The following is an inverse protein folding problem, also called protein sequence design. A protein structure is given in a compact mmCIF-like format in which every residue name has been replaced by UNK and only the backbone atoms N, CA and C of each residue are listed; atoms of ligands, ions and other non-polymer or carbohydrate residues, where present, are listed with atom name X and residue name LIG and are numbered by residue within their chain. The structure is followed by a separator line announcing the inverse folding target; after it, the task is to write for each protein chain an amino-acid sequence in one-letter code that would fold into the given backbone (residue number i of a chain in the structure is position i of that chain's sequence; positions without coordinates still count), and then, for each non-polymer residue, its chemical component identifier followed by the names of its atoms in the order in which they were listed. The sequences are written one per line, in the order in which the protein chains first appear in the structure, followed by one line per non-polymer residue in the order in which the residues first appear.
data_IF_524333879761
#
_entry.id   IF_524333879761
#
_cell.length_a   1.000
_cell.length_b   1.000
_cell.length_c   1.000
_cell.angle_alpha   90.00
_cell.angle_beta   90.00
_cell.angle_gamma   90.00
#
_symmetry.space_group_name_H-M   'P 1'
#
loop_
_entity.id
_entity.type
_entity.pdbx_description
1 polymer ?
#
# COMPACT_ATOMS: atom_id res chain seq x y z
N UNK A 1 22.93 3.32 -8.23
CA UNK A 1 23.40 3.10 -6.64
C UNK A 1 22.29 3.89 -5.61
N UNK A 2 21.76 3.42 -4.90
CA UNK A 2 20.47 4.40 -4.21
C UNK A 2 21.23 4.88 -3.17
N UNK A 3 21.68 5.86 -2.77
CA UNK A 3 21.62 7.32 -1.91
C UNK A 3 21.14 6.59 -0.41
N UNK A 4 21.78 5.84 0.54
CA UNK A 4 21.01 6.04 2.03
C UNK A 4 20.55 7.12 2.32
N UNK A 5 19.42 7.45 2.96
CA UNK A 5 18.91 8.79 4.12
C UNK A 5 20.67 8.82 4.82
N UNK A 6 20.65 10.63 5.37
CA UNK A 6 22.07 10.50 6.38
C UNK A 6 21.99 9.27 7.67
N UNK A 7 20.36 9.69 8.10
CA UNK A 7 20.21 8.90 9.10
C UNK A 7 20.47 7.34 9.00
N UNK A 8 20.22 6.50 7.90
CA UNK A 8 20.00 5.25 7.51
C UNK A 8 21.73 4.90 7.12
N UNK A 9 22.85 6.16 7.02
CA UNK A 9 23.94 5.81 6.38
C UNK A 9 24.62 5.39 8.09
N UNK A 10 24.16 6.72 9.42
CA UNK A 10 24.53 6.30 10.83
C UNK A 10 24.21 4.54 11.09
N UNK A 11 23.44 4.84 10.76
CA UNK A 11 23.10 3.06 11.75
C UNK A 11 23.88 1.99 10.50
N UNK A 12 24.02 1.92 9.28
CA UNK A 12 25.03 1.26 8.59
C UNK A 12 26.27 1.29 9.58
N UNK A 13 26.93 2.10 9.70
CA UNK A 13 27.87 2.28 10.41
C UNK A 13 28.40 2.04 11.32
N UNK A 14 27.60 1.86 12.53
CA UNK A 14 27.49 1.27 13.78
C UNK A 14 27.59 0.02 13.31
N UNK A 15 26.76 -0.26 12.55
CA UNK A 15 26.70 -2.25 12.01
C UNK A 15 27.56 -2.46 11.86
N UNK A 16 28.64 -2.01 10.93
CA UNK A 16 29.84 -2.19 10.10
C UNK A 16 30.81 -2.19 11.37
N UNK A 17 30.96 -1.56 12.51
CA UNK A 17 31.97 -1.02 13.71
C UNK A 17 31.63 -2.32 14.72
N UNK A 18 30.38 -2.55 14.15
CA UNK A 18 29.90 -3.83 15.46
C UNK A 18 30.31 -5.41 15.23
N UNK A 19 29.91 -5.71 13.94
CA UNK A 19 30.36 -6.79 12.94
C UNK A 19 32.04 -6.96 12.59
N UNK A 20 32.90 -5.44 12.75
CA UNK A 20 34.32 -5.45 12.88
C UNK A 20 34.44 -5.85 14.79
N UNK A 21 33.57 -6.23 15.68
CA UNK A 21 34.20 -7.02 16.87
C UNK A 21 34.72 -5.70 18.02
N UNK A 22 33.94 -4.48 17.55
CA UNK A 22 33.99 -3.31 18.05
C UNK A 22 32.46 -2.83 18.77
N UNK A 23 32.53 -3.58 20.45
CA UNK A 23 31.20 -3.54 20.47
C UNK A 23 30.73 -2.31 21.87
N UNK A 24 31.49 -1.63 22.54
CA UNK A 24 31.58 -0.53 23.24
C UNK A 24 31.13 0.74 22.21
N UNK A 25 29.88 0.91 22.96
CA UNK A 25 29.35 2.40 22.48
C UNK A 25 30.05 3.85 22.69
N UNK A 26 31.19 4.11 23.40
CA UNK A 26 31.73 4.96 23.89
C UNK A 26 32.86 4.93 22.47
N UNK A 27 33.41 3.59 22.00
CA UNK A 27 34.46 4.00 20.86
C UNK A 27 33.55 4.30 20.06
N UNK A 28 32.85 3.46 19.63
CA UNK A 28 31.58 4.11 18.50
C UNK A 28 31.77 5.22 17.47
N UNK A 29 31.22 6.64 19.42
CA UNK A 29 31.07 7.29 19.49
C UNK A 29 32.21 8.13 19.43
N UNK A 30 33.43 8.09 19.12
CA UNK A 30 34.52 8.52 19.25
C UNK A 30 34.58 8.50 17.61
N UNK A 31 34.70 7.52 17.39
CA UNK A 31 34.95 6.56 15.68
C UNK A 31 34.47 7.61 14.83
N UNK A 32 32.66 7.76 15.06
CA UNK A 32 31.74 8.23 14.43
C UNK A 32 30.99 9.36 14.18
N UNK A 33 31.32 10.20 15.28
CA UNK A 33 30.63 11.15 16.32
C UNK A 33 29.30 11.23 16.19
N UNK A 34 28.77 9.98 16.25
CA UNK A 34 26.54 9.70 16.57
C UNK A 34 26.65 9.50 17.93
N UNK A 35 25.45 10.40 18.17
CA UNK A 35 25.70 10.68 19.93
C UNK A 35 25.36 9.14 20.49
N UNK A 36 25.89 9.21 21.54
CA UNK A 36 25.64 7.89 22.09
C UNK A 36 24.60 7.32 22.79
N UNK A 37 23.60 7.37 23.13
CA UNK A 37 22.18 7.46 22.92
C UNK A 37 21.80 6.41 21.73
N UNK A 38 22.08 7.11 20.06
CA UNK A 38 21.54 6.48 19.12
C UNK A 38 22.39 5.60 18.95
N UNK A 39 23.77 5.48 19.64
CA UNK A 39 24.71 3.82 19.58
C UNK A 39 24.32 2.79 19.90
N UNK A 40 23.56 3.21 21.22
CA UNK A 40 23.11 2.37 22.06
C UNK A 40 21.85 1.90 21.53
N UNK A 41 21.08 2.31 21.41
CA UNK A 41 19.56 2.55 20.44
C UNK A 41 19.72 1.28 19.54
N UNK A 42 20.79 1.62 18.44
CA UNK A 42 21.28 0.75 17.44
C UNK A 42 21.89 -0.35 17.95
N UNK A 43 23.08 -0.71 18.98
CA UNK A 43 23.37 -1.69 19.01
C UNK A 43 22.59 -2.55 20.35
N UNK A 44 21.35 -2.25 20.95
CA UNK A 44 20.14 -3.02 21.31
C UNK A 44 19.55 -3.51 19.38
N UNK A 45 18.94 -2.80 18.69
CA UNK A 45 18.45 -3.61 17.42
C UNK A 45 18.93 -4.84 16.94
N UNK A 46 20.58 -4.79 16.95
CA UNK A 46 21.71 -5.73 16.45
C UNK A 46 21.31 -6.64 17.40
N UNK A 47 21.85 -6.20 18.59
CA UNK A 47 21.35 -7.48 19.63
C UNK A 47 20.17 -8.58 19.55
N UNK A 48 18.98 -7.38 19.60
CA UNK A 48 17.88 -8.50 19.45
C UNK A 48 16.87 -9.09 17.94
N UNK A 49 18.33 -8.74 17.11
CA UNK A 49 18.43 -9.35 15.83
C UNK A 49 16.79 -8.30 15.26
N UNK A 50 16.65 -7.13 15.24
CA UNK A 50 15.50 -6.19 15.41
C UNK A 50 16.27 -5.87 13.40
N UNK A 51 15.38 -5.40 12.85
CA UNK A 51 15.85 -4.45 11.39
C UNK A 51 16.09 -3.04 11.96
N UNK A 52 17.14 -2.47 11.18
CA UNK A 52 18.32 -1.29 11.50
C UNK A 52 17.07 -0.07 10.29
N UNK A 53 16.23 -0.65 9.52
CA UNK A 53 15.18 0.39 8.77
C UNK A 53 14.36 0.75 9.70
N UNK A 54 14.13 2.44 9.29
CA UNK A 54 13.53 3.22 9.88
C UNK A 54 11.75 2.36 9.62
N UNK A 55 11.11 2.07 10.63
CA UNK A 55 9.74 2.47 10.89
C UNK A 55 9.14 3.14 10.69
N UNK A 56 8.11 3.18 9.61
CA UNK A 56 7.16 4.41 9.57
C UNK A 56 6.39 4.10 10.71
N UNK A 57 6.21 5.88 11.05
CA UNK A 57 5.21 6.16 11.91
C UNK A 57 3.70 5.78 11.80
N UNK A 58 2.64 5.11 12.93
CA UNK A 58 1.45 4.88 12.78
C UNK A 58 0.74 5.76 11.94
N UNK A 59 1.25 7.21 11.46
CA UNK A 59 0.44 8.44 11.08
C UNK A 59 -0.83 8.61 11.70
N UNK A 60 -1.38 9.97 10.95
CA UNK A 60 -3.12 10.09 11.33
C UNK A 60 -3.81 9.34 10.90
N UNK A 61 -4.55 8.38 12.09
CA UNK A 61 -5.62 7.55 11.52
C UNK A 61 -6.94 8.03 10.70
N UNK A 62 -7.33 7.26 9.83
CA UNK A 62 -8.38 8.04 8.35
C UNK A 62 -9.92 8.11 9.61
N UNK A 63 -10.31 9.57 8.62
CA UNK A 63 -11.87 9.65 9.42
C UNK A 63 -12.90 9.01 8.71
N UNK A 64 -12.42 8.15 7.54
CA UNK A 64 -13.61 7.09 7.32
C UNK A 64 -13.01 5.53 8.17
N UNK A 65 -14.27 5.19 9.01
CA UNK A 65 -14.12 4.00 9.99
C UNK A 65 -14.37 3.22 8.87
N UNK A 66 -14.28 1.50 9.60
CA UNK A 66 -14.29 0.72 8.93
C UNK A 66 -15.63 -0.27 8.22
N UNK A 67 -16.41 0.38 9.01
CA UNK A 67 -18.14 0.28 8.42
C UNK A 67 -18.34 1.18 7.59
N UNK A 68 -18.15 2.43 7.14
CA UNK A 68 -18.11 2.78 5.89
C UNK A 68 -17.33 2.26 4.76
N UNK A 69 -16.20 1.56 5.15
CA UNK A 69 -15.21 1.11 3.94
C UNK A 69 -15.66 0.06 3.30
N UNK A 70 -16.26 -1.19 4.28
CA UNK A 70 -16.91 -2.24 3.85
C UNK A 70 -18.29 -1.58 2.86
N UNK A 71 -18.96 -0.90 3.62
CA UNK A 71 -20.08 -0.60 2.57
C UNK A 71 -20.15 0.57 1.47
N UNK A 72 -18.96 1.37 1.27
CA UNK A 72 -18.53 1.65 0.14
C UNK A 72 -18.24 0.56 -1.14
N UNK A 73 -17.33 -0.83 -0.40
CA UNK A 73 -16.67 -2.10 -1.11
C UNK A 73 -18.29 -2.64 -1.61
N UNK A 74 -19.20 -2.53 -0.92
CA UNK A 74 -20.14 -3.35 -1.21
C UNK A 74 -21.52 -3.12 -2.31
N UNK A 75 -20.96 -0.99 -1.83
CA UNK A 75 -22.59 -0.18 -2.96
C UNK A 75 -21.10 -0.51 -4.55
N UNK A 76 -20.59 -1.01 -4.79
CA UNK A 76 -19.36 -0.65 -6.15
C UNK A 76 -19.67 -2.19 -6.46
N UNK A 77 -19.56 -3.43 -5.34
CA UNK A 77 -19.73 -4.31 -6.15
C UNK A 77 -21.57 -4.76 -6.82
N UNK A 78 -22.40 -4.44 -5.69
CA UNK A 78 -23.84 -4.48 -6.22
C UNK A 78 -23.82 -3.23 -7.74
N UNK A 79 -23.78 -2.45 -7.83
CA UNK A 79 -23.22 -1.86 -9.03
C UNK A 79 -22.46 -0.85 -8.85
N UNK A 80 -21.32 -0.98 -9.85
CA UNK A 80 -20.30 -1.06 -10.33
C UNK A 80 -20.10 0.89 -10.92
N UNK A 81 -20.95 1.49 -11.71
CA UNK A 81 -21.36 2.66 -12.36
C UNK A 81 -22.17 3.38 -11.11
N UNK A 82 -21.73 3.49 -9.33
CA UNK A 82 -22.08 4.30 -8.22
C UNK A 82 -21.24 5.08 -8.29
N UNK A 83 -21.61 6.56 -8.48
CA UNK A 83 -21.68 7.73 -8.22
C UNK A 83 -20.80 8.10 -6.94
N UNK A 84 -19.99 8.38 -6.79
CA UNK A 84 -19.28 9.36 -5.48
C UNK A 84 -20.34 10.00 -4.39
N UNK A 85 -20.73 11.31 -5.41
CA UNK A 85 -22.04 11.56 -4.92
C UNK A 85 -22.99 11.13 -4.49
N UNK A 86 -23.64 10.11 -4.77
CA UNK A 86 -24.32 9.41 -4.02
C UNK A 86 -24.50 8.43 -2.90
N UNK A 87 -22.65 7.97 -3.01
CA UNK A 87 -22.36 6.98 -1.94
C UNK A 87 -22.40 7.86 -0.88
N UNK A 88 -22.03 9.24 -0.54
CA UNK A 88 -22.01 10.10 0.03
C UNK A 88 -22.66 10.18 1.22
N UNK A 89 -23.88 10.43 0.65
CA UNK A 89 -25.07 10.43 2.05
C UNK A 89 -25.27 9.50 2.71
N UNK A 90 -24.67 7.96 1.78
CA UNK A 90 -25.03 6.83 2.60
C UNK A 90 -23.96 6.45 3.53
N UNK A 91 -22.57 7.19 4.13
CA UNK A 91 -21.72 7.00 4.84
C UNK A 91 -22.31 7.74 6.50
N UNK A 92 -21.58 6.82 7.03
CA UNK A 92 -22.18 7.55 8.33
C UNK A 92 -20.89 8.65 9.36
N UNK A 93 -19.52 8.47 8.16
CA UNK A 93 -18.72 9.79 8.68
C UNK A 93 -18.38 11.07 7.45
N UNK A 94 -18.34 12.16 8.27
CA UNK A 94 -18.74 13.62 7.59
C UNK A 94 -17.40 13.90 6.83
N UNK A 95 -17.31 13.33 5.44
CA UNK A 95 -16.17 13.46 4.82
C UNK A 95 -16.54 14.15 3.41
N UNK A 96 -15.06 14.82 2.98
CA UNK A 96 -15.48 15.33 1.62
C UNK A 96 -15.42 14.54 0.18
N UNK A 97 -15.73 14.38 -0.76
CA UNK A 97 -15.62 14.08 -2.11
C UNK A 97 -13.92 13.36 -2.52
N UNK A 98 -13.68 14.37 -2.13
CA UNK A 98 -11.93 14.25 -2.28
C UNK A 98 -11.68 13.40 -1.61
N UNK A 99 -11.84 13.39 0.09
CA UNK A 99 -11.23 12.13 0.87
C UNK A 99 -12.00 10.49 -0.01
N UNK A 100 -13.42 10.42 -0.08
CA UNK A 100 -13.87 9.26 -0.53
C UNK A 100 -13.17 8.69 -1.66
N UNK A 101 -13.25 9.76 -2.87
CA UNK A 101 -12.58 9.24 -3.76
C UNK A 101 -11.09 8.92 -3.60
N UNK A 102 -9.95 9.10 -2.68
CA UNK A 102 -9.11 8.97 -2.33
C UNK A 102 -9.24 7.41 -1.63
N UNK A 103 -9.92 7.05 -0.29
CA UNK A 103 -10.57 6.06 -0.20
C UNK A 103 -10.92 5.16 -1.06
N UNK A 104 -11.75 5.12 -2.05
CA UNK A 104 -12.16 4.57 -3.45
C UNK A 104 -10.73 3.79 -3.98
N UNK A 105 -9.61 5.20 -4.79
CA UNK A 105 -8.43 4.44 -5.32
C UNK A 105 -7.43 4.00 -4.11
N UNK A 106 -7.23 4.03 -2.74
CA UNK A 106 -7.04 2.53 -1.84
C UNK A 106 -7.85 1.15 -1.54
N UNK A 107 -8.91 1.13 -2.12
CA UNK A 107 -9.83 0.33 -2.68
C UNK A 107 -9.54 -0.46 -3.51
N UNK A 108 -8.86 0.07 -4.67
CA UNK A 108 -8.63 -0.55 -5.91
C UNK A 108 -9.46 -0.42 -7.10
N UNK A 109 -10.59 0.42 -6.45
CA UNK A 109 -12.18 0.20 -7.23
C UNK A 109 -11.03 1.87 -8.38
N UNK A 110 -11.01 1.38 -9.53
CA UNK A 110 -11.17 2.42 -10.89
C UNK A 110 -12.26 2.78 -11.52
N UNK A 111 -12.38 3.76 -12.21
CA UNK A 111 -13.06 4.22 -12.97
C UNK A 111 -12.75 4.01 -14.78
N UNK A 112 -13.64 3.07 -15.13
CA UNK A 112 -12.77 2.46 -16.71
C UNK A 112 -14.53 3.40 -17.54
N UNK A 113 -13.95 3.77 -18.84
CA UNK A 113 -14.65 4.02 -19.79
C UNK A 113 -15.83 2.45 -20.49
N UNK A 114 -16.54 2.63 -20.58
CA UNK A 114 -17.73 1.50 -20.99
C UNK A 114 -17.10 0.86 -22.24
N UNK A 115 -16.82 -0.33 -23.07
CA UNK A 115 -16.62 -0.29 -24.28
C UNK A 115 -17.77 -0.33 -24.94
N UNK A 116 -17.59 0.10 -26.34
CA UNK A 116 -18.78 0.11 -27.24
C UNK A 116 -18.81 -1.57 -27.73
N UNK A 117 -19.75 -2.64 -27.44
CA UNK A 117 -20.10 -3.49 -27.89
C UNK A 117 -21.41 -3.80 -28.83
N UNK A 118 -21.42 -4.79 -29.89
CA UNK A 118 -22.24 -5.04 -30.71
C UNK A 118 -23.73 -5.47 -30.02
N UNK A 119 -24.98 -4.78 -29.95
CA UNK A 119 -25.80 -5.84 -28.97
C UNK A 119 -26.13 -7.41 -29.74
N UNK A 120 -26.09 -7.95 -28.92
CA UNK A 120 -26.12 -9.72 -29.59
C UNK A 120 -27.48 -10.28 -28.92
N UNK A 121 -28.04 -10.88 -29.95
CA UNK A 121 -29.22 -12.15 -29.30
C UNK A 121 -28.86 -13.25 -28.97
N UNK A 122 -29.62 -13.84 -28.25
CA UNK A 122 -29.72 -14.89 -27.50
C UNK A 122 -29.03 -16.52 -29.04
N UNK A 123 -29.34 -15.75 -30.17
CA UNK A 123 -29.44 -16.90 -31.51
C UNK A 123 -27.60 -16.64 -31.75
N UNK A 124 -27.25 -14.90 -31.80
CA UNK A 124 -25.80 -14.44 -32.30
C UNK A 124 -24.93 -15.15 -31.06
N UNK A 125 -24.94 -15.34 -29.88
CA UNK A 125 -24.00 -15.87 -28.43
C UNK A 125 -23.89 -17.40 -28.69
N UNK A 126 -25.44 -18.26 -29.21
CA UNK A 126 -25.59 -19.64 -29.11
C UNK A 126 -24.53 -20.22 -30.30
N UNK A 127 -24.59 -18.95 -31.51
CA UNK A 127 -23.52 -19.54 -32.82
C UNK A 127 -22.48 -19.68 -32.71
N UNK A 128 -21.80 -18.08 -31.87
CA UNK A 128 -20.33 -17.65 -31.57
C UNK A 128 -20.16 -18.32 -30.48
N UNK A 129 -20.41 -18.96 -29.89
CA UNK A 129 -20.41 -20.16 -28.81
C UNK A 129 -19.63 -21.64 -29.17
N UNK A 130 -20.89 -21.94 -30.73
CA UNK A 130 -20.33 -23.15 -31.14
C UNK A 130 -19.22 -23.22 -32.08
N UNK A 131 -19.22 -22.01 -32.88
CA UNK A 131 -18.05 -21.91 -34.01
C UNK A 131 -16.86 -22.02 -32.58
N UNK A 132 -16.60 -21.07 -31.97
CA UNK A 132 -15.61 -21.35 -30.82
C UNK A 132 -15.16 -22.25 -30.52
N UNK A 133 -16.05 -23.35 -30.10
CA UNK A 133 -15.96 -24.54 -29.80
C UNK A 133 -15.23 -25.93 -31.18
N UNK A 134 -15.66 -25.75 -32.16
CA UNK A 134 -15.37 -26.03 -33.15
C UNK A 134 -13.96 -25.85 -33.78
N UNK A 135 -13.66 -24.61 -33.47
CA UNK A 135 -12.76 -24.12 -34.33
C UNK A 135 -11.29 -24.54 -33.52
N UNK A 136 -11.23 -24.81 -31.99
CA UNK A 136 -10.29 -25.26 -31.30
C UNK A 136 -9.20 -24.35 -30.84
N UNK A 137 -9.13 -23.04 -31.35
CA UNK A 137 -8.34 -21.81 -31.62
C UNK A 137 -8.84 -21.06 -30.76
N UNK A 138 -8.35 -21.43 -29.25
CA UNK A 138 -8.44 -19.81 -27.83
C UNK A 138 -7.18 -20.91 -27.45
N UNK A 139 -6.27 -21.19 -28.12
CA UNK A 139 -4.74 -20.65 -26.69
C UNK A 139 -4.60 -19.36 -27.20
#
# INVERSE_FOLDING_TARGET
MYMHSTQQQRRNQIEILYNAGITKGVDICQRTSIPKQTVHRVLNLIKDKKSLQHKRGAGRPSKIKANDKRRIAALYQSNPRTSLRSILPRLSSPVSISTLHAQVKRQNFVSKRAVRVPALTDLHVSKRIAWCKEMKCFD
#
